data_IF_782320231510
#
_entry.id   IF_782320231510
#
_cell.length_a   1.000
_cell.length_b   1.000
_cell.length_c   1.000
_cell.angle_alpha   90.00
_cell.angle_beta   90.00
_cell.angle_gamma   90.00
#
_symmetry.space_group_name_H-M   'P 1'
#
loop_
_entity.id
_entity.type
_entity.pdbx_description
1 polymer ?
#
# COMPACT_ATOMS: atom_id res chain seq x y z
N UNK A 1 -12.81 7.76 -18.29
CA UNK A 1 -12.16 9.13 -17.95
C UNK A 1 -10.45 8.99 -16.84
N UNK A 2 -9.90 9.08 -16.23
CA UNK A 2 -9.20 8.85 -14.94
C UNK A 2 -9.17 10.49 -14.31
N UNK A 3 -9.20 10.85 -13.38
CA UNK A 3 -9.03 11.99 -12.77
C UNK A 3 -8.25 11.76 -11.40
N UNK A 4 -7.23 12.85 -11.56
CA UNK A 4 -5.73 13.35 -10.24
C UNK A 4 -6.50 14.47 -9.77
N UNK A 5 -5.34 14.20 -8.31
CA UNK A 5 -5.82 15.48 -7.21
C UNK A 5 -4.17 15.01 -6.42
N UNK A 6 -3.72 16.08 -6.28
CA UNK A 6 -2.95 16.27 -5.23
C UNK A 6 -3.07 16.41 -3.53
N UNK A 7 -2.33 15.71 -2.93
CA UNK A 7 -2.43 15.84 -1.40
C UNK A 7 -1.20 15.74 -0.40
N UNK A 8 -1.19 17.12 0.10
CA UNK A 8 0.27 16.97 0.81
C UNK A 8 0.00 16.48 2.32
N UNK A 9 0.67 15.00 2.08
CA UNK A 9 0.77 14.99 3.89
C UNK A 9 1.93 15.43 4.43
N UNK A 10 1.66 14.90 6.05
CA UNK A 10 3.14 15.15 6.79
C UNK A 10 4.22 14.83 6.25
N UNK A 11 4.16 13.82 5.82
CA UNK A 11 5.67 13.23 5.01
C UNK A 11 5.82 13.19 3.98
N UNK A 12 4.82 13.94 3.08
CA UNK A 12 5.40 14.27 1.65
C UNK A 12 3.87 14.26 0.78
N UNK A 13 4.21 14.82 -0.24
CA UNK A 13 3.29 14.74 -1.62
C UNK A 13 2.58 13.62 -1.69
N UNK A 14 1.28 13.64 -2.04
CA UNK A 14 0.85 12.20 -2.56
C UNK A 14 0.15 12.58 -3.84
N UNK A 15 0.06 11.83 -5.01
CA UNK A 15 -0.31 11.90 -6.09
C UNK A 15 -2.02 10.91 -5.92
N UNK A 16 -3.23 11.42 -5.82
CA UNK A 16 -4.14 10.06 -5.90
C UNK A 16 -4.87 10.62 -7.66
N UNK A 17 -5.29 8.98 -7.63
CA UNK A 17 -5.95 8.92 -9.08
C UNK A 17 -7.39 8.27 -8.71
N UNK A 18 -8.53 8.39 -9.70
CA UNK A 18 -9.46 8.07 -9.24
C UNK A 18 -9.86 7.60 -11.18
N UNK A 19 -11.12 6.48 -10.99
CA UNK A 19 -12.31 6.56 -12.24
C UNK A 19 -13.00 6.47 -11.62
N UNK A 20 -13.94 6.20 -12.94
CA UNK A 20 -15.82 5.85 -12.53
C UNK A 20 -16.03 5.02 -11.54
N UNK A 21 -14.61 3.60 -11.54
CA UNK A 21 -15.39 2.47 -10.65
C UNK A 21 -14.54 2.96 -9.03
N UNK A 22 -14.00 3.85 -8.93
CA UNK A 22 -13.05 4.07 -8.03
C UNK A 22 -11.75 4.50 -8.03
N UNK A 23 -11.14 4.67 -6.77
CA UNK A 23 -9.55 5.03 -6.26
C UNK A 23 -8.55 3.60 -7.10
N UNK A 24 -7.72 4.38 -8.18
CA UNK A 24 -6.90 3.50 -8.62
C UNK A 24 -5.32 4.01 -8.50
N UNK A 25 -5.04 4.71 -8.10
CA UNK A 25 -4.13 5.11 -7.58
C UNK A 25 -3.72 5.79 -6.48
N UNK A 26 -2.69 5.91 -5.23
CA UNK A 26 -2.17 6.41 -4.28
C UNK A 26 -0.54 6.13 -4.24
N UNK A 27 -0.09 7.60 -4.49
CA UNK A 27 1.32 7.08 -5.17
C UNK A 27 1.97 8.29 -4.22
N UNK A 28 2.90 8.60 -3.20
CA UNK A 28 4.29 8.96 -2.80
C UNK A 28 5.14 9.49 -3.88
N UNK A 29 4.63 11.07 -4.04
CA UNK A 29 5.70 11.08 -4.83
C UNK A 29 7.47 11.35 -4.70
N UNK A 30 8.00 10.53 -5.80
CA UNK A 30 9.89 10.09 -5.82
C UNK A 30 9.36 8.71 -5.23
N UNK A 31 8.35 7.79 -5.47
CA UNK A 31 8.41 6.16 -4.90
C UNK A 31 8.90 5.52 -6.46
N UNK A 32 9.40 4.34 -5.75
CA UNK A 32 9.61 3.80 -6.72
C UNK A 32 8.52 3.16 -7.07
N UNK A 33 8.10 2.96 -9.01
CA UNK A 33 6.67 3.27 -9.57
C UNK A 33 5.64 3.94 -9.56
N UNK A 34 6.04 5.26 -9.26
CA UNK A 34 5.15 6.15 -9.29
C UNK A 34 4.62 6.52 -10.01
N UNK A 35 3.08 6.52 -10.29
CA UNK A 35 2.31 6.63 -11.05
C UNK A 35 2.59 5.79 -12.13
N UNK A 36 3.27 4.51 -12.04
CA UNK A 36 3.62 3.58 -13.55
C UNK A 36 2.03 3.27 -14.14
N UNK A 37 0.95 3.21 -13.40
CA UNK A 37 -0.06 2.72 -13.74
C UNK A 37 -1.33 3.84 -14.53
N UNK A 38 -0.95 5.18 -14.14
CA UNK A 38 -1.36 6.27 -14.48
C UNK A 38 -2.01 6.46 -16.19
N UNK A 39 -2.82 6.49 -16.56
CA UNK A 39 -3.25 6.48 -18.02
C UNK A 39 -2.52 8.00 -18.14
N UNK A 40 -1.95 8.17 -19.76
CA UNK A 40 -1.43 9.63 -19.92
C UNK A 40 -2.68 10.71 -19.97
N UNK A 41 -3.92 9.77 -20.39
CA UNK A 41 -4.90 10.97 -20.68
C UNK A 41 -5.53 11.07 -19.13
N UNK A 42 -5.64 11.81 -18.67
CA UNK A 42 -6.05 12.12 -17.02
C UNK A 42 -6.44 13.68 -16.98
N UNK A 43 -6.99 13.78 -16.26
CA UNK A 43 -7.42 15.49 -15.99
C UNK A 43 -7.25 15.63 -14.38
N UNK A 44 -6.84 16.63 -13.87
CA UNK A 44 -6.98 17.35 -12.53
C UNK A 44 -8.36 17.87 -12.11
N UNK A 45 -8.98 17.30 -11.94
CA UNK A 45 -10.33 17.48 -11.00
C UNK A 45 -10.75 16.88 -9.71
N UNK A 46 -11.42 17.70 -9.48
CA UNK A 46 -12.46 16.87 -8.06
C UNK A 46 -13.49 16.33 -8.63
N UNK A 47 -13.37 14.48 -7.49
CA UNK A 47 -14.14 13.99 -7.70
C UNK A 47 -14.82 13.39 -6.53
N UNK A 48 -16.05 12.69 -6.76
CA UNK A 48 -16.62 12.52 -5.01
C UNK A 48 -15.62 11.37 -4.67
N UNK A 49 -14.88 10.67 -5.38
CA UNK A 49 -14.12 9.25 -4.44
C UNK A 49 -12.59 10.26 -4.02
N UNK A 50 -12.51 10.96 -4.90
CA UNK A 50 -11.07 11.83 -4.75
C UNK A 50 -11.19 12.40 -3.70
N UNK A 51 -12.64 13.25 -3.34
CA UNK A 51 -12.67 13.88 -2.02
C UNK A 51 -12.87 12.87 -0.75
N UNK A 52 -13.87 11.73 -0.76
CA UNK A 52 -13.57 10.88 -0.16
C UNK A 52 -12.52 10.28 0.45
N UNK A 53 -11.45 10.22 -0.14
CA UNK A 53 -10.22 9.77 0.01
C UNK A 53 -9.61 10.41 0.87
N UNK A 54 -9.33 11.71 0.29
CA UNK A 54 -8.51 13.06 1.03
C UNK A 54 -9.43 13.05 2.47
N UNK A 55 -10.74 12.74 2.85
CA UNK A 55 -11.57 12.76 4.16
C UNK A 55 -10.73 11.80 4.84
N UNK A 56 -10.40 10.66 4.61
CA UNK A 56 -9.52 9.40 4.77
C UNK A 56 -8.12 9.26 5.10
N UNK A 57 -7.61 10.23 4.47
CA UNK A 57 -6.21 10.83 4.29
C UNK A 57 -6.49 11.49 5.37
N UNK A 58 -7.34 12.53 5.48
CA UNK A 58 -7.11 13.47 7.41
C UNK A 58 -7.28 12.55 8.50
N UNK A 59 -7.97 12.02 8.44
CA UNK A 59 -8.36 11.20 9.93
C UNK A 59 -7.28 10.38 9.88
N UNK A 60 -6.65 9.42 9.00
CA UNK A 60 -5.67 8.69 9.26
C UNK A 60 -4.18 9.68 9.88
N UNK A 61 -3.81 10.40 8.99
CA UNK A 61 -2.20 11.64 9.45
C UNK A 61 -2.69 12.14 10.75
N UNK A 62 -4.19 12.33 11.05
CA UNK A 62 -4.81 12.75 12.37
C UNK A 62 -4.34 11.92 13.50
N UNK A 63 -3.59 10.33 13.29
CA UNK A 63 -3.36 9.74 14.06
C UNK A 63 -5.02 8.70 14.36
N UNK A 64 -5.42 9.00 13.54
CA UNK A 64 -7.09 7.71 13.68
C UNK A 64 -6.85 6.61 12.60
N UNK A 65 -7.29 5.32 12.81
CA UNK A 65 -8.07 4.55 12.16
C UNK A 65 -9.34 5.21 11.68
N UNK A 66 -9.38 5.40 10.26
CA UNK A 66 -10.64 5.73 9.61
C UNK A 66 -11.97 4.24 9.63
N UNK A 67 -13.40 4.66 9.74
CA UNK A 67 -14.24 3.79 9.99
C UNK A 67 -14.56 3.39 8.61
N UNK A 68 -14.07 3.93 7.40
CA UNK A 68 -14.55 3.96 6.37
C UNK A 68 -13.61 3.60 5.33
N UNK A 69 -13.96 3.27 4.02
CA UNK A 69 -12.80 2.85 3.01
C UNK A 69 -13.93 3.64 1.34
N UNK A 70 -12.82 4.34 0.87
CA UNK A 70 -13.47 5.07 -0.38
C UNK A 70 -13.49 3.65 -1.35
N UNK A 71 -14.32 3.61 -2.09
CA UNK A 71 -14.21 2.70 -3.48
C UNK A 71 -12.78 2.73 -4.27
N UNK A 72 -12.40 1.22 -4.01
CA UNK A 72 -11.37 0.88 -5.27
C UNK A 72 -11.49 0.16 -6.03
N UNK A 73 -10.62 0.32 -7.06
CA UNK A 73 -10.96 -0.26 -8.41
C UNK A 73 -9.42 -0.44 -8.24
N UNK A 74 -8.77 -1.56 -7.81
CA UNK A 74 -7.62 -2.71 -8.37
C UNK A 74 -7.49 -2.90 -9.57
N UNK A 75 -6.32 -2.32 -10.29
CA UNK A 75 -6.13 -3.04 -11.38
C UNK A 75 -4.89 -3.41 -11.39
N UNK A 76 -4.60 -4.96 -11.95
CA UNK A 76 -3.56 -5.89 -11.95
C UNK A 76 -3.95 -7.23 -12.21
N UNK A 77 -3.29 -7.77 -12.28
CA UNK A 77 -3.34 -9.43 -12.31
C UNK A 77 -3.85 -10.16 -11.17
N UNK A 78 -4.83 -11.34 -11.73
CA UNK A 78 -5.22 -12.13 -10.63
C UNK A 78 -4.23 -12.36 -9.32
N UNK A 79 -3.11 -12.55 -9.91
CA UNK A 79 -2.14 -13.05 -8.66
C UNK A 79 -2.00 -11.54 -7.34
N UNK A 80 -1.81 -10.88 -8.39
CA UNK A 80 -1.33 -9.06 -7.66
C UNK A 80 -2.61 -8.73 -6.80
N UNK A 81 -4.03 -8.99 -7.31
CA UNK A 81 -5.31 -8.58 -7.24
C UNK A 81 -5.71 -9.74 -5.88
N UNK A 82 -4.98 -10.86 -5.60
CA UNK A 82 -5.04 -12.01 -4.31
C UNK A 82 -4.45 -11.74 -3.39
N UNK A 83 -3.25 -10.82 -3.50
CA UNK A 83 -2.11 -10.80 -2.53
C UNK A 83 -2.45 -9.05 -1.91
N UNK A 84 -2.95 -8.21 -2.75
CA UNK A 84 -3.74 -7.17 -2.55
C UNK A 84 -4.95 -7.34 -1.68
N UNK A 85 -5.57 -7.83 -1.76
CA UNK A 85 -6.92 -8.64 -1.26
C UNK A 85 -6.33 -9.04 0.34
N UNK A 86 -5.17 -9.42 0.60
CA UNK A 86 -4.89 -9.79 1.83
C UNK A 86 -4.59 -9.03 2.34
N UNK A 87 -3.39 -7.87 1.78
CA UNK A 87 -3.19 -6.60 2.39
C UNK A 87 -4.41 -5.81 2.91
N UNK A 88 -5.28 -6.00 2.53
CA UNK A 88 -6.68 -5.07 3.19
C UNK A 88 -6.87 -5.61 4.24
N UNK A 89 -7.24 -7.03 4.73
CA UNK A 89 -7.14 -7.81 5.90
C UNK A 89 -6.80 -7.65 7.08
N UNK A 90 -5.22 -6.97 6.59
CA UNK A 90 -4.41 -6.26 7.86
C UNK A 90 -4.27 -5.39 8.95
N UNK A 91 -5.17 -5.90 9.87
CA UNK A 91 -5.65 -4.78 10.69
C UNK A 91 -4.58 -3.73 11.29
N UNK A 92 -5.38 -2.27 11.25
CA UNK A 92 -4.62 -1.39 11.99
C UNK A 92 -3.81 -1.42 12.67
N UNK A 93 -2.30 -1.33 12.62
CA UNK A 93 -1.58 -1.00 14.00
C UNK A 93 -0.84 -2.57 13.90
N UNK A 94 -0.84 -3.60 13.16
CA UNK A 94 -0.26 -4.67 12.66
C UNK A 94 0.30 -5.14 11.62
N UNK A 95 0.82 -5.63 11.83
CA UNK A 95 1.99 -6.67 10.83
C UNK A 95 1.71 -7.88 10.33
N UNK A 96 2.08 -8.16 9.18
CA UNK A 96 2.58 -9.57 8.55
C UNK A 96 3.43 -10.04 8.14
N UNK A 97 4.09 -11.08 7.84
CA UNK A 97 5.30 -11.04 7.27
C UNK A 97 5.04 -11.71 5.47
N UNK A 98 5.82 -11.61 4.46
CA UNK A 98 5.50 -12.30 3.19
C UNK A 98 5.18 -13.42 3.10
N UNK A 99 6.28 -14.36 4.03
CA UNK A 99 6.30 -15.50 4.05
C UNK A 99 4.86 -15.83 4.81
N UNK A 100 3.97 -15.45 5.48
CA UNK A 100 2.44 -15.60 6.15
C UNK A 100 1.86 -15.34 4.79
N UNK A 101 2.22 -14.49 4.11
CA UNK A 101 1.10 -14.54 3.16
C UNK A 101 1.33 -15.25 1.72
N UNK A 102 2.45 -15.91 1.71
CA UNK A 102 2.90 -16.73 0.79
C UNK A 102 1.99 -18.07 1.39
N UNK A 103 2.26 -18.09 2.89
CA UNK A 103 1.62 -19.30 3.00
C UNK A 103 -0.46 -19.75 3.04
N UNK A 104 -0.73 -18.22 3.13
CA UNK A 104 -1.89 -17.84 2.81
C UNK A 104 -2.17 -18.26 1.70
N UNK A 105 -1.73 -17.51 0.55
CA UNK A 105 -1.85 -17.87 -1.14
C UNK A 105 -2.11 -19.38 -1.13
N UNK A 106 -0.93 -19.86 -0.88
CA UNK A 106 -0.68 -21.34 -1.27
C UNK A 106 -1.76 -22.13 -0.65
N UNK A 107 -2.85 -22.04 0.58
CA UNK A 107 -3.63 -22.53 1.17
C UNK A 107 -4.86 -22.15 -0.02
N UNK A 108 -5.35 -21.08 -0.01
CA UNK A 108 -6.38 -20.58 -0.69
C UNK A 108 -6.51 -21.01 -2.62
N UNK A 109 -5.33 -21.09 -3.29
CA UNK A 109 -5.05 -21.73 -4.14
C UNK A 109 -4.78 -23.27 -4.10
N UNK A 110 -4.66 -23.81 -3.17
CA UNK A 110 -4.24 -25.39 -3.02
C UNK A 110 -2.81 -25.75 -3.99
N UNK A 111 -1.90 -24.43 -3.95
CA UNK A 111 -0.77 -24.83 -4.10
C UNK A 111 0.55 -25.00 -3.25
N UNK A 112 1.07 -26.52 -3.24
CA UNK A 112 2.30 -26.87 -2.04
C UNK A 112 2.76 -26.06 -2.01
N UNK A 113 3.71 -25.03 -2.29
CA UNK A 113 4.29 -23.63 -1.93
C UNK A 113 3.96 -22.36 -2.93
N UNK A 114 4.21 -21.83 -2.19
CA UNK A 114 4.46 -19.96 -2.82
C UNK A 114 5.66 -19.30 -2.63
N UNK A 115 6.14 -18.78 -3.65
CA UNK A 115 7.43 -17.46 -3.65
C UNK A 115 7.40 -16.59 -2.89
N UNK A 116 8.33 -16.05 -1.44
CA UNK A 116 7.56 -15.32 -1.09
C UNK A 116 8.38 -14.32 -1.83
N UNK A 117 9.23 -14.22 -2.93
CA UNK A 117 9.99 -13.06 -3.73
C UNK A 117 8.51 -12.92 -5.10
N UNK A 118 7.83 -13.60 -5.01
CA UNK A 118 7.00 -13.82 -6.30
C UNK A 118 5.72 -12.51 -5.62
N UNK A 119 5.41 -12.77 -3.80
CA UNK A 119 4.86 -11.86 -3.34
C UNK A 119 4.92 -10.82 -2.69
N UNK A 120 6.69 -10.42 -2.77
CA UNK A 120 7.54 -9.27 -2.43
C UNK A 120 7.23 -8.29 -3.66
N UNK A 121 7.01 -9.19 -4.86
CA UNK A 121 7.04 -8.16 -6.14
C UNK A 121 5.63 -7.80 -6.45
N UNK A 122 4.44 -8.27 -5.77
CA UNK A 122 3.16 -8.14 -5.71
C UNK A 122 2.96 -6.91 -4.55
N UNK A 123 3.75 -7.01 -3.53
CA UNK A 123 3.14 -6.51 -2.73
C UNK A 123 3.88 -4.94 -3.47
N UNK A 124 5.20 -4.70 -3.74
CA UNK A 124 5.72 -3.57 -3.95
C UNK A 124 5.01 -2.90 -5.19
N UNK A 125 4.06 -3.34 -5.97
CA UNK A 125 3.36 -2.45 -7.19
C UNK A 125 1.74 -2.93 -6.54
N UNK A 126 1.89 -2.61 -5.85
CA UNK A 126 0.63 -1.83 -4.88
C UNK A 126 0.20 -1.02 -5.40
N UNK A 127 -0.61 -0.56 -6.51
CA UNK A 127 -1.12 1.11 -6.85
C UNK A 127 -1.74 2.34 -5.79
N UNK A 128 -2.18 1.52 -4.59
CA UNK A 128 -2.80 2.25 -3.58
C UNK A 128 -2.08 2.44 -2.60
N UNK A 129 -1.04 2.93 -2.14
CA UNK A 129 -0.29 3.03 -1.04
C UNK A 129 -1.54 3.21 0.40
N UNK A 130 -0.94 2.99 1.45
CA UNK A 130 -1.69 3.39 2.65
C UNK A 130 -2.90 2.95 2.71
N UNK A 131 -4.22 2.88 1.99
CA UNK A 131 -5.23 2.29 2.11
C UNK A 131 -5.10 0.65 2.00
N UNK A 132 -4.60 0.37 0.92
CA UNK A 132 -3.45 -1.05 0.70
C UNK A 132 -2.55 -1.00 1.53
N UNK A 133 -2.64 -1.46 2.58
CA UNK A 133 -1.49 -1.04 3.59
C UNK A 133 -0.12 -1.94 3.40
N UNK A 134 0.31 -2.01 2.30
CA UNK A 134 1.75 -2.95 1.97
C UNK A 134 2.97 -2.53 3.37
N UNK A 135 2.26 -0.97 3.75
CA UNK A 135 3.47 -0.82 4.85
C UNK A 135 3.46 -1.72 6.22
N UNK A 136 2.53 -2.57 6.18
CA UNK A 136 2.08 -3.18 7.24
C UNK A 136 2.60 -4.79 6.71
N UNK A 137 4.02 -5.12 6.11
CA UNK A 137 4.28 -6.16 5.61
C UNK A 137 6.05 -6.05 6.05
N UNK A 138 6.09 -6.82 6.59
CA UNK A 138 7.77 -7.05 7.52
C UNK A 138 8.07 -8.51 7.07
N UNK A 139 9.78 -8.36 6.70
CA UNK A 139 10.50 -9.94 6.69
C UNK A 139 10.05 -10.69 7.60
N UNK A 140 10.32 -12.22 7.51
CA UNK A 140 10.04 -13.16 8.27
C UNK A 140 11.06 -12.53 9.97
N UNK A 141 12.30 -12.15 9.78
CA UNK A 141 13.04 -11.72 11.14
C UNK A 141 13.03 -10.09 11.31
N UNK A 142 11.96 -9.45 11.06
CA UNK A 142 11.71 -8.43 11.51
C UNK A 142 12.24 -7.30 10.51
N UNK A 143 12.80 -7.88 9.53
CA UNK A 143 13.09 -6.58 8.59
C UNK A 143 12.54 -5.32 7.90
N UNK A 144 12.78 -4.53 7.75
CA UNK A 144 11.75 -3.25 7.00
C UNK A 144 12.18 -3.41 5.47
N UNK A 145 11.97 -4.17 4.90
CA UNK A 145 12.21 -3.95 3.48
C UNK A 145 11.07 -3.99 2.83
N UNK A 146 11.41 -3.47 1.37
CA UNK A 146 10.29 -3.60 0.73
C UNK A 146 9.26 -3.14 0.43
N UNK A 147 9.37 -1.36 0.67
CA UNK A 147 8.41 -0.31 0.85
C UNK A 147 9.09 0.15 -0.36
N UNK A 148 7.96 0.34 -1.31
CA UNK A 148 7.83 1.55 -2.72
C UNK A 148 8.41 3.17 -2.39
N UNK A 149 7.37 3.73 -0.96
CA UNK A 149 7.89 4.82 -0.91
C UNK A 149 8.81 4.66 0.15
N UNK A 150 10.04 3.71 0.45
CA UNK A 150 11.11 4.33 1.36
C UNK A 150 11.27 4.18 2.39
N UNK A 151 12.17 3.12 3.28
CA UNK A 151 11.99 2.87 4.74
C UNK A 151 11.71 3.71 5.60
N UNK A 152 12.16 5.02 5.20
CA UNK A 152 11.20 6.22 6.34
C UNK A 152 10.11 6.28 6.19
N UNK A 153 9.82 6.62 5.29
CA UNK A 153 7.93 6.61 5.36
C UNK A 153 6.99 5.13 5.94
N UNK A 154 7.90 3.71 5.48
CA UNK A 154 7.38 2.54 6.17
C UNK A 154 7.15 2.80 7.32
N UNK A 155 8.52 3.52 7.72
CA UNK A 155 9.07 3.20 9.74
C UNK A 155 7.59 4.80 10.07
N UNK A 156 7.61 5.73 9.10
CA UNK A 156 6.81 6.57 9.56
C UNK A 156 5.17 6.13 10.12
N UNK A 157 4.95 5.30 9.11
CA UNK A 157 3.23 5.04 8.95
C UNK A 157 2.84 3.99 9.63
N UNK A 158 4.12 3.08 10.74
CA UNK A 158 4.03 2.11 11.52
C UNK A 158 3.72 2.48 12.64
N UNK A 159 4.72 3.69 12.70
CA UNK A 159 4.73 4.54 14.20
C UNK A 159 3.65 4.88 14.25
N UNK A 160 2.89 5.84 13.21
CA UNK A 160 1.50 6.58 13.18
C UNK A 160 0.53 5.58 13.74
N UNK A 161 0.71 4.37 13.39
CA UNK A 161 -0.62 3.26 13.57
C UNK A 161 -0.04 3.05 15.04
N UNK A 162 0.95 3.35 15.38
CA UNK A 162 1.40 2.66 17.18
C UNK A 162 1.75 1.22 16.89
N UNK A 163 2.01 0.92 16.21
CA UNK A 163 2.42 -0.90 15.62
C UNK A 163 3.54 -0.79 16.43
N UNK A 164 3.97 -1.98 17.18
CA UNK A 164 5.21 -2.34 17.68
C UNK A 164 5.93 -3.02 17.02
N UNK A 165 6.86 -1.69 16.86
CA UNK A 165 7.78 -2.07 16.04
C UNK A 165 9.57 -2.33 16.97
N UNK A 166 9.38 -2.88 17.69
CA UNK A 166 10.52 -2.62 18.84
C UNK A 166 11.69 -4.05 18.44
N UNK A 167 10.93 -5.03 17.52
CA UNK A 167 11.52 -5.84 17.13
C UNK A 167 11.92 -5.77 15.68
N UNK A 168 11.59 -4.31 14.83
CA UNK A 168 11.80 -3.83 13.39
C UNK A 168 12.79 -3.43 13.31
N UNK A 169 13.96 -3.73 12.13
CA UNK A 169 15.44 -2.95 11.85
C UNK A 169 15.62 -2.89 10.81
N UNK A 170 16.40 -2.07 10.02
CA UNK A 170 16.43 -1.48 9.04
C UNK A 170 17.45 -2.46 8.17
N UNK A 171 17.39 -3.41 7.04
CA UNK A 171 18.06 -4.01 6.38
C UNK A 171 20.14 -3.44 6.17
N UNK A 172 20.76 -4.12 6.83
CA UNK A 172 22.35 -3.17 6.18
C UNK A 172 22.39 -3.73 4.72
N UNK A 173 21.78 -4.60 4.05
CA UNK A 173 22.61 -5.23 2.65
C UNK A 173 20.83 -5.42 2.49
N UNK A 174 20.79 -5.10 0.85
CA UNK A 174 19.67 -6.02 -0.10
C UNK A 174 18.97 -4.89 -1.18
N UNK A 175 18.55 -5.37 -1.98
CA UNK A 175 17.76 -4.95 -2.84
C UNK A 175 16.72 -4.60 -3.09
N UNK A 176 16.19 -4.65 -1.54
CA UNK A 176 14.19 -4.34 -1.37
C UNK A 176 14.46 -2.92 -0.25
N UNK A 177 15.70 -2.22 -0.46
CA UNK A 177 15.56 -0.68 0.27
C UNK A 177 15.53 0.39 -0.70
#
# INVERSE_FOLDING_TARGET
MTYTKRYMSPIGEILLAADDAGLTGLWFEGSKYFAAELPKAHIEQDTPVLLETIQWLDVYFAGKEPDFTPPLHLIGSDFRQAVWNILLSIPYGRTITYGQIAKQLAKNTGIDKMSAQAVGGAVGHNPISIIVPCHRVVGTNGSLTGYAGGLDKKIALLKLEKADTARFFRPKKGTAL
#
